data_IF_508184072009
#
_entry.id   IF_508184072009
#
_cell.length_a   1.000
_cell.length_b   1.000
_cell.length_c   1.000
_cell.angle_alpha   90.00
_cell.angle_beta   90.00
_cell.angle_gamma   90.00
#
_symmetry.space_group_name_H-M   'P 1'
#
loop_
_entity.id
_entity.type
_entity.pdbx_description
1 polymer ?
#
# COMPACT_ATOMS: atom_id res chain seq x y z
N UNK A 1 -38.69 -81.32 -2.38
CA UNK A 1 -39.76 -80.98 -3.36
C UNK A 1 -40.37 -79.59 -3.54
N UNK A 2 -39.85 -79.06 -4.50
CA UNK A 2 -40.28 -77.37 -4.57
C UNK A 2 -40.75 -76.28 -3.62
N UNK A 3 -39.72 -75.72 -3.33
CA UNK A 3 -39.88 -74.12 -3.68
C UNK A 3 -41.13 -73.04 -3.38
N UNK A 4 -41.01 -71.87 -3.34
CA UNK A 4 -40.36 -70.44 -3.06
C UNK A 4 -40.97 -69.33 -2.95
N UNK A 5 -40.50 -68.68 -1.72
CA UNK A 5 -41.23 -67.25 -1.88
C UNK A 5 -39.59 -66.39 -1.12
N UNK A 6 -39.53 -65.57 -2.06
CA UNK A 6 -39.90 -63.92 -2.23
C UNK A 6 -39.00 -62.93 -1.56
N UNK A 7 -38.06 -62.55 -2.31
CA UNK A 7 -37.49 -61.02 -2.10
C UNK A 7 -37.32 -60.29 -0.68
N UNK A 8 -35.95 -60.01 -0.30
CA UNK A 8 -35.74 -58.92 -0.07
C UNK A 8 -34.12 -58.75 0.35
N UNK A 9 -33.38 -57.79 -0.24
CA UNK A 9 -32.13 -57.08 0.61
C UNK A 9 -30.51 -57.85 0.16
N UNK A 10 -29.77 -56.71 0.46
CA UNK A 10 -28.53 -55.94 0.13
C UNK A 10 -27.28 -56.73 0.38
N UNK A 11 -26.26 -55.73 -0.82
CA UNK A 11 -24.98 -55.79 -0.77
C UNK A 11 -24.25 -56.88 -1.02
N UNK A 12 -23.05 -56.41 -1.04
CA UNK A 12 -21.57 -57.01 -1.24
C UNK A 12 -21.46 -56.64 -2.77
N UNK A 13 -19.94 -56.21 -3.75
CA UNK A 13 -18.58 -56.04 -3.01
C UNK A 13 -18.49 -55.07 -4.07
N UNK A 14 -17.42 -53.88 -4.03
CA UNK A 14 -16.06 -54.47 -3.64
C UNK A 14 -15.29 -52.76 -3.64
N UNK A 15 -14.19 -53.21 -2.94
CA UNK A 15 -13.15 -51.80 -2.88
C UNK A 15 -12.20 -52.36 -3.89
N UNK A 16 -11.17 -51.29 -4.59
CA UNK A 16 -9.95 -51.16 -4.70
C UNK A 16 -9.69 -49.46 -4.61
N UNK A 17 -8.62 -49.49 -4.03
CA UNK A 17 -7.97 -48.12 -4.22
C UNK A 17 -6.96 -47.75 -4.92
N UNK A 18 -6.60 -46.05 -5.11
CA UNK A 18 -5.35 -45.68 -6.18
C UNK A 18 -5.92 -44.73 -6.70
N UNK A 19 -5.49 -43.02 -6.45
CA UNK A 19 -4.80 -42.05 -6.47
C UNK A 19 -4.42 -41.78 -8.03
N UNK A 20 -4.11 -40.37 -7.55
CA UNK A 20 -3.63 -39.68 -8.91
C UNK A 20 -4.52 -39.01 -9.89
N UNK A 21 -4.63 -37.59 -10.67
CA UNK A 21 -3.64 -36.72 -10.48
C UNK A 21 -4.30 -35.24 -10.87
N UNK A 22 -4.66 -34.60 -9.67
CA UNK A 22 -4.90 -33.33 -9.63
C UNK A 22 -3.86 -32.59 -9.52
N UNK A 23 -3.82 -32.26 -10.76
CA UNK A 23 -2.40 -31.48 -11.26
C UNK A 23 -2.92 -29.94 -10.44
N UNK A 24 -2.10 -29.53 -9.68
CA UNK A 24 -1.63 -27.92 -9.30
C UNK A 24 -1.80 -26.90 -10.93
N UNK A 25 -3.01 -26.44 -11.80
CA UNK A 25 -2.78 -25.51 -12.33
C UNK A 25 -2.92 -24.13 -11.44
N UNK A 26 -1.83 -24.10 -10.09
CA UNK A 26 -1.25 -22.76 -10.26
C UNK A 26 -1.15 -21.86 -10.99
N UNK A 27 -1.89 -21.34 -11.65
CA UNK A 27 -1.47 -19.91 -12.54
C UNK A 27 -0.88 -19.16 -11.57
N UNK A 28 0.44 -19.57 -12.05
CA UNK A 28 1.24 -17.93 -11.22
C UNK A 28 0.35 -16.44 -11.69
N UNK A 29 -0.08 -16.16 -11.20
CA UNK A 29 -0.37 -14.94 -11.20
C UNK A 29 1.25 -13.72 -11.68
N UNK A 30 1.17 -13.69 -12.33
CA UNK A 30 2.28 -12.75 -13.04
C UNK A 30 1.60 -11.31 -12.66
N UNK A 31 2.00 -10.92 -11.84
CA UNK A 31 2.11 -9.80 -11.17
C UNK A 31 3.09 -8.62 -12.69
N UNK A 32 2.14 -8.23 -13.43
CA UNK A 32 2.64 -7.31 -14.36
C UNK A 32 3.50 -6.19 -14.19
N UNK A 33 4.55 -7.00 -13.82
CA UNK A 33 5.79 -5.47 -14.07
C UNK A 33 6.13 -5.45 -15.18
N UNK A 34 5.06 -4.13 -15.58
CA UNK A 34 5.50 -3.50 -17.17
C UNK A 34 6.81 -3.08 -17.30
N UNK A 35 7.59 -3.68 -17.58
CA UNK A 35 8.62 -3.51 -18.39
C UNK A 35 8.69 -2.17 -18.92
N UNK A 36 9.15 -0.68 -19.11
CA UNK A 36 10.15 0.02 -19.74
C UNK A 36 11.17 0.25 -19.26
N UNK A 37 11.90 0.35 -20.55
CA UNK A 37 13.23 0.04 -20.85
C UNK A 37 13.99 1.47 -20.04
N UNK A 38 13.52 1.70 -18.98
CA UNK A 38 14.20 2.81 -18.41
C UNK A 38 13.55 2.57 -16.87
N UNK A 39 13.32 1.71 -16.01
CA UNK A 39 12.80 0.94 -14.47
C UNK A 39 13.69 1.10 -13.76
N UNK A 40 14.71 2.43 -13.76
CA UNK A 40 15.52 2.87 -12.78
C UNK A 40 15.06 4.01 -11.98
N UNK A 41 13.31 4.16 -11.78
CA UNK A 41 13.19 5.63 -11.47
C UNK A 41 13.19 5.81 -10.07
N UNK A 42 14.40 6.01 -9.72
CA UNK A 42 14.73 6.85 -8.55
C UNK A 42 14.31 8.11 -8.36
N UNK A 43 13.84 8.58 -9.90
CA UNK A 43 13.17 10.16 -9.55
C UNK A 43 11.78 10.13 -9.26
N UNK A 44 11.16 10.84 -9.15
CA UNK A 44 9.86 10.71 -8.27
C UNK A 44 9.78 12.69 -8.52
N UNK A 45 7.91 13.00 -8.87
CA UNK A 45 7.49 13.97 -8.69
C UNK A 45 6.85 14.11 -7.46
N UNK A 46 6.92 15.24 -6.65
CA UNK A 46 7.05 15.89 -5.40
C UNK A 46 6.06 17.01 -5.37
N UNK A 47 4.77 17.13 -4.77
CA UNK A 47 3.94 18.26 -4.99
C UNK A 47 4.56 18.99 -3.90
N UNK A 48 4.47 20.36 -4.39
CA UNK A 48 5.03 21.33 -2.91
C UNK A 48 3.88 21.97 -2.69
N UNK A 49 3.44 22.33 -1.28
CA UNK A 49 2.72 23.35 -0.80
C UNK A 49 1.73 24.59 -1.24
N UNK A 50 0.63 24.13 -1.91
CA UNK A 50 -0.33 25.37 -2.62
C UNK A 50 -0.23 26.62 -2.16
N UNK A 51 -0.08 27.52 -3.32
CA UNK A 51 0.46 29.11 -3.10
C UNK A 51 -1.08 29.52 -2.33
N UNK A 52 -1.27 30.38 -1.55
CA UNK A 52 -2.58 31.43 -0.76
C UNK A 52 -4.08 31.64 -1.96
N UNK A 53 -2.92 31.95 -3.16
CA UNK A 53 -4.01 32.01 -4.30
C UNK A 53 -4.84 31.27 -5.23
N UNK A 54 -4.41 30.14 -4.55
CA UNK A 54 -5.19 28.75 -4.60
C UNK A 54 -6.18 28.34 -3.41
N UNK A 55 -6.19 29.39 -2.52
CA UNK A 55 -7.42 28.71 -1.26
C UNK A 55 -9.11 28.38 -1.87
N UNK A 56 -8.73 26.96 -1.28
CA UNK A 56 -10.29 26.13 -1.67
C UNK A 56 -9.90 25.35 -2.82
N UNK A 57 -8.55 25.40 -3.65
CA UNK A 57 -8.45 24.35 -4.46
C UNK A 57 -7.97 23.33 -4.31
N UNK A 58 -7.99 21.93 -3.96
CA UNK A 58 -7.67 21.01 -3.67
C UNK A 58 -6.40 19.98 -4.58
N UNK A 59 -5.36 19.97 -4.28
CA UNK A 59 -4.72 19.33 -5.42
C UNK A 59 -3.77 18.10 -5.11
N UNK A 60 -4.23 16.48 -5.64
CA UNK A 60 -3.01 15.78 -5.31
C UNK A 60 -2.58 15.30 -6.50
N UNK A 61 -0.96 14.77 -5.85
CA UNK A 61 -0.49 14.08 -6.99
C UNK A 61 -0.49 12.31 -6.58
N UNK A 62 -1.07 11.65 -7.71
CA UNK A 62 -1.31 10.33 -7.60
C UNK A 62 0.33 9.87 -8.28
N UNK A 63 0.29 8.88 -7.85
CA UNK A 63 1.86 7.62 -7.63
C UNK A 63 0.79 6.72 -8.68
N UNK A 64 0.91 6.29 -9.89
CA UNK A 64 0.70 5.16 -10.81
C UNK A 64 1.76 4.59 -11.74
N UNK A 65 1.35 3.91 -12.74
CA UNK A 65 1.94 3.86 -13.98
C UNK A 65 2.70 5.39 -14.43
N UNK A 66 1.70 6.36 -14.53
CA UNK A 66 2.64 7.47 -14.59
C UNK A 66 1.83 8.78 -13.67
N UNK A 67 2.43 9.56 -13.24
CA UNK A 67 2.14 10.73 -12.19
C UNK A 67 0.88 11.18 -13.11
N UNK A 68 0.01 11.30 -12.35
CA UNK A 68 -1.24 11.73 -12.51
C UNK A 68 -1.56 13.34 -11.34
N UNK A 69 -2.10 14.10 -12.12
CA UNK A 69 -2.87 15.44 -10.90
C UNK A 69 -4.03 15.29 -10.84
N UNK A 70 -4.96 15.24 -9.56
CA UNK A 70 -5.97 15.38 -9.35
C UNK A 70 -6.68 16.47 -8.66
N UNK A 71 -7.47 17.23 -9.38
CA UNK A 71 -7.47 18.92 -8.78
C UNK A 71 -9.06 18.34 -8.47
N UNK A 72 -9.58 19.05 -7.00
CA UNK A 72 -11.09 19.38 -6.70
C UNK A 72 -11.10 20.69 -6.64
N UNK A 73 -11.93 21.68 -7.33
CA UNK A 73 -12.13 23.15 -7.00
C UNK A 73 -13.56 23.93 -7.01
N UNK A 74 -13.98 23.75 -5.64
CA UNK A 74 -14.97 23.91 -4.89
C UNK A 74 -15.43 25.72 -4.86
N UNK A 75 -14.21 26.51 -5.59
CA UNK A 75 -14.41 27.63 -4.90
C UNK A 75 -15.39 28.28 -6.11
N UNK A 76 -16.18 29.45 -6.26
CA UNK A 76 -16.87 30.10 -7.25
C UNK A 76 -16.13 30.86 -8.24
N UNK A 77 -14.68 30.66 -8.64
CA UNK A 77 -14.22 30.67 -9.39
C UNK A 77 -13.39 29.62 -10.35
N UNK A 78 -13.72 29.92 -11.56
CA UNK A 78 -13.38 28.58 -12.60
C UNK A 78 -11.49 28.53 -12.36
N UNK A 79 -10.76 27.36 -12.08
CA UNK A 79 -9.39 27.18 -12.40
C UNK A 79 -9.03 27.22 -13.52
N UNK A 80 -8.46 28.22 -14.44
CA UNK A 80 -8.34 27.53 -15.74
C UNK A 80 -6.16 27.03 -15.70
N UNK A 81 -6.16 25.78 -16.53
CA UNK A 81 -5.07 25.09 -16.56
C UNK A 81 -4.36 25.32 -17.99
N UNK A 82 -2.84 26.02 -18.16
CA UNK A 82 -2.06 26.20 -19.32
C UNK A 82 -1.41 25.16 -19.28
N UNK A 83 -0.87 24.91 -20.67
CA UNK A 83 0.17 23.91 -21.71
C UNK A 83 1.24 24.80 -21.65
N UNK A 84 2.46 24.31 -22.36
CA UNK A 84 3.98 24.89 -22.04
C UNK A 84 3.81 26.41 -22.64
N UNK A 85 2.95 26.26 -24.01
CA UNK A 85 2.68 27.31 -24.63
C UNK A 85 1.86 28.22 -24.47
N UNK A 86 1.35 28.55 -23.13
CA UNK A 86 0.25 28.92 -22.38
C UNK A 86 -1.36 29.22 -22.75
N UNK A 87 -1.43 28.50 -24.14
CA UNK A 87 -3.03 28.13 -24.18
C UNK A 87 -3.00 27.22 -23.01
N UNK A 88 -4.78 27.66 -23.00
CA UNK A 88 -5.81 27.03 -21.80
C UNK A 88 -6.21 25.32 -22.80
N UNK A 89 -6.04 24.48 -21.37
CA UNK A 89 -6.79 23.34 -22.31
C UNK A 89 -7.93 22.92 -21.32
N UNK A 90 -7.78 22.99 -20.06
CA UNK A 90 -8.90 22.57 -18.88
C UNK A 90 -9.33 23.77 -18.10
N UNK A 91 -10.63 23.74 -17.73
CA UNK A 91 -11.36 24.70 -16.93
C UNK A 91 -12.27 23.74 -15.70
N UNK A 92 -11.90 24.17 -14.74
CA UNK A 92 -12.47 23.27 -13.36
C UNK A 92 -13.44 24.24 -12.76
N UNK A 93 -14.40 24.18 -12.80
CA UNK A 93 -15.43 25.11 -12.06
C UNK A 93 -15.91 24.52 -10.71
N UNK A 94 -17.06 24.99 -10.28
CA UNK A 94 -17.96 24.61 -9.44
C UNK A 94 -18.51 23.22 -9.60
N UNK A 95 -19.26 23.30 -10.51
CA UNK A 95 -20.26 22.40 -11.25
C UNK A 95 -19.30 21.71 -12.04
N UNK A 96 -18.85 21.78 -13.17
CA UNK A 96 -18.31 21.27 -14.16
C UNK A 96 -16.63 20.96 -14.42
N UNK A 97 -16.17 20.62 -15.34
CA UNK A 97 -14.92 20.80 -16.02
C UNK A 97 -15.26 20.83 -17.39
N UNK A 98 -14.53 22.12 -18.14
CA UNK A 98 -14.43 21.97 -19.76
C UNK A 98 -13.53 21.69 -20.04
N UNK A 99 -12.94 21.02 -21.36
CA UNK A 99 -11.80 21.03 -21.89
C UNK A 99 -11.53 21.75 -23.10
N UNK A 100 -10.58 21.66 -23.84
CA UNK A 100 -10.24 22.13 -25.49
C UNK A 100 -9.94 21.15 -25.73
N UNK A 101 -10.97 20.71 -26.64
CA UNK A 101 -10.85 19.20 -27.06
C UNK A 101 -9.69 19.84 -28.69
N UNK A 102 -9.41 20.99 -28.60
CA UNK A 102 -8.64 21.94 -29.96
C UNK A 102 -7.23 21.42 -29.48
N UNK A 103 -6.78 21.62 -28.23
CA UNK A 103 -5.99 21.44 -27.87
C UNK A 103 -4.69 20.45 -27.65
N UNK A 104 -4.04 20.31 -28.44
CA UNK A 104 -3.14 19.21 -28.23
C UNK A 104 -2.42 17.99 -26.72
N UNK A 105 -2.74 19.42 -25.90
CA UNK A 105 -2.39 19.22 -24.47
C UNK A 105 -3.34 18.23 -23.71
N UNK A 106 -4.25 18.67 -24.07
CA UNK A 106 -5.96 17.87 -23.57
C UNK A 106 -5.53 16.46 -24.04
N UNK A 107 -5.54 16.08 -25.25
CA UNK A 107 -5.42 14.64 -26.01
C UNK A 107 -4.18 13.89 -25.28
N UNK A 108 -3.18 14.74 -25.43
CA UNK A 108 -1.43 13.96 -24.72
C UNK A 108 -1.68 13.69 -23.36
N UNK A 109 -2.36 14.34 -22.22
CA UNK A 109 -2.66 14.51 -20.86
C UNK A 109 -3.39 13.39 -20.54
N UNK A 110 -4.85 13.63 -21.27
CA UNK A 110 -5.92 12.55 -20.66
C UNK A 110 -6.28 11.01 -20.99
N UNK A 111 -5.16 10.58 -21.53
CA UNK A 111 -4.94 8.91 -21.17
C UNK A 111 -3.10 8.93 -21.15
N UNK A 112 -2.91 7.52 -20.25
CA UNK A 112 -1.89 7.34 -20.12
C UNK A 112 -0.97 7.08 -20.95
N UNK A 113 -1.68 6.22 -22.15
CA UNK A 113 -0.62 6.16 -23.89
C UNK A 113 -0.91 6.75 -24.74
N UNK A 114 -1.35 8.22 -24.84
CA UNK A 114 -1.43 9.40 -25.50
C UNK A 114 -0.26 9.89 -25.88
N UNK A 115 1.01 9.97 -24.82
CA UNK A 115 2.15 10.62 -24.85
C UNK A 115 2.62 9.84 -26.29
N UNK A 116 2.77 11.08 -27.15
CA UNK A 116 3.26 10.70 -28.82
C UNK A 116 2.42 10.52 -29.50
N UNK A 117 1.16 9.78 -29.61
CA UNK A 117 -0.05 9.69 -30.31
C UNK A 117 -0.09 11.42 -30.99
N UNK A 118 -0.27 12.50 -30.79
CA UNK A 118 -0.38 13.90 -31.05
C UNK A 118 0.88 14.49 -30.79
N UNK A 119 1.06 15.40 -31.89
CA UNK A 119 2.07 16.41 -31.54
C UNK A 119 1.61 17.66 -31.13
N UNK A 120 3.32 17.91 -30.49
CA UNK A 120 3.34 18.82 -29.70
C UNK A 120 2.19 20.12 -29.91
N UNK A 121 2.61 20.47 -31.34
CA UNK A 121 2.17 21.36 -31.65
C UNK A 121 1.01 21.02 -32.76
N UNK A 122 0.46 20.28 -32.66
CA UNK A 122 -1.05 19.24 -33.63
C UNK A 122 -2.34 20.25 -33.32
N UNK A 123 -2.21 21.42 -32.15
CA UNK A 123 -3.04 22.53 -31.55
C UNK A 123 -4.19 22.82 -32.65
N UNK A 124 -5.24 22.50 -32.91
CA UNK A 124 -6.35 23.18 -33.41
C UNK A 124 -7.17 24.37 -33.05
N UNK A 125 -8.35 24.99 -33.98
CA UNK A 125 -8.92 25.76 -33.13
C UNK A 125 -9.77 25.58 -31.74
N UNK A 126 -10.03 26.29 -30.87
CA UNK A 126 -10.45 25.81 -29.34
C UNK A 126 -11.79 25.70 -29.71
N UNK A 127 -11.66 24.19 -29.20
CA UNK A 127 -12.85 23.49 -29.26
C UNK A 127 -13.42 22.57 -27.77
N UNK A 128 -14.17 24.34 -27.02
CA UNK A 128 -14.67 24.14 -25.41
C UNK A 128 -15.74 22.97 -25.61
N UNK A 129 -16.04 21.80 -24.57
CA UNK A 129 -16.45 21.20 -24.46
C UNK A 129 -16.78 20.86 -22.80
N UNK A 130 -17.84 20.38 -22.22
CA UNK A 130 -17.86 19.91 -20.82
C UNK A 130 -17.58 18.57 -20.84
N UNK A 131 -16.77 18.04 -20.63
CA UNK A 131 -16.01 16.45 -20.45
C UNK A 131 -16.42 15.70 -18.80
N UNK A 132 -16.89 16.67 -17.91
CA UNK A 132 -17.27 15.84 -16.73
C UNK A 132 -18.08 17.20 -15.88
N UNK A 133 -19.30 16.70 -15.77
CA UNK A 133 -20.53 17.25 -14.87
C UNK A 133 -20.09 16.77 -13.13
N UNK A 134 -19.05 17.20 -13.05
CA UNK A 134 -18.23 17.77 -11.21
C UNK A 134 -17.42 18.30 -11.23
N UNK A 135 -16.91 19.12 -10.60
CA UNK A 135 -15.75 20.37 -9.90
C UNK A 135 -14.77 19.43 -9.98
N UNK A 136 -14.33 18.37 -10.48
CA UNK A 136 -12.97 17.40 -10.33
C UNK A 136 -12.28 16.84 -11.10
N UNK A 137 -11.21 16.81 -11.90
CA UNK A 137 -10.13 16.44 -12.74
C UNK A 137 -8.87 16.14 -12.29
N UNK A 138 -8.91 14.70 -13.19
CA UNK A 138 -7.71 14.19 -13.05
C UNK A 138 -6.74 14.05 -14.79
N UNK A 139 -5.82 14.35 -14.52
CA UNK A 139 -4.85 14.21 -15.83
C UNK A 139 -3.44 13.75 -16.10
N UNK A 140 -2.53 13.32 -16.41
CA UNK A 140 -1.23 12.58 -16.83
C UNK A 140 -0.24 14.00 -17.46
N UNK A 141 -0.05 14.71 -16.33
CA UNK A 141 0.57 16.00 -17.32
C UNK A 141 2.22 15.83 -17.44
N UNK A 142 2.32 16.04 -18.33
CA UNK A 142 3.71 15.67 -19.33
C UNK A 142 4.84 16.35 -18.79
N UNK A 143 4.38 17.17 -18.13
CA UNK A 143 5.95 18.32 -17.39
C UNK A 143 5.97 17.16 -15.83
N UNK A 144 5.26 15.95 -15.17
CA UNK A 144 5.49 15.58 -14.61
C UNK A 144 6.51 14.18 -14.26
N UNK A 145 6.57 13.96 -15.44
CA UNK A 145 7.33 12.59 -16.04
C UNK A 145 8.76 12.64 -15.45
N UNK A 146 9.15 11.68 -15.12
CA UNK A 146 10.49 11.97 -14.44
C UNK A 146 11.68 11.06 -15.14
N UNK A 147 11.12 10.24 -16.32
CA UNK A 147 12.24 9.53 -17.24
C UNK A 147 13.55 10.70 -17.86
N UNK A 148 13.07 11.95 -18.26
CA UNK A 148 13.92 12.91 -19.02
C UNK A 148 14.43 13.62 -17.61
N UNK A 149 14.94 13.38 -16.72
CA UNK A 149 15.02 14.18 -15.72
C UNK A 149 16.52 13.68 -15.14
N UNK A 150 17.71 14.39 -15.71
CA UNK A 150 18.91 14.41 -15.56
C UNK A 150 19.46 14.28 -13.97
N UNK A 151 19.88 12.99 -13.39
CA UNK A 151 20.57 13.29 -12.33
C UNK A 151 21.46 13.06 -12.40
N UNK A 152 22.48 14.38 -11.68
CA UNK A 152 24.12 14.79 -11.83
C UNK A 152 24.64 13.54 -10.91
N UNK A 153 25.91 13.05 -11.87
CA UNK A 153 26.46 11.89 -11.09
C UNK A 153 27.01 11.81 -9.35
N UNK A 154 27.27 12.86 -9.50
CA UNK A 154 27.84 13.66 -7.64
C UNK A 154 26.16 12.97 -6.81
N UNK A 155 24.74 13.17 -7.05
CA UNK A 155 23.82 13.05 -6.86
C UNK A 155 23.67 11.56 -6.52
N UNK A 156 23.82 10.57 -7.97
CA UNK A 156 23.78 9.21 -7.97
C UNK A 156 24.47 8.63 -7.01
N UNK A 157 26.06 8.98 -7.28
CA UNK A 157 27.59 8.21 -6.14
C UNK A 157 26.76 8.57 -4.73
N UNK A 158 26.75 9.60 -4.38
CA UNK A 158 26.08 9.39 -2.57
C UNK A 158 24.84 8.63 -2.14
N UNK A 159 24.12 8.03 -3.31
CA UNK A 159 22.83 7.17 -2.98
C UNK A 159 22.04 8.29 -1.85
N UNK A 160 21.69 9.14 -1.61
CA UNK A 160 21.24 9.75 -0.86
C UNK A 160 19.93 10.28 -1.59
N UNK A 161 18.94 10.94 -0.55
CA UNK A 161 17.81 11.74 -1.02
C UNK A 161 18.48 12.88 -1.74
N UNK A 162 17.76 13.81 -2.64
CA UNK A 162 18.36 15.04 -3.22
C UNK A 162 16.81 15.74 -4.08
N UNK A 163 17.08 17.03 -3.95
CA UNK A 163 16.16 17.47 -5.11
C UNK A 163 16.88 17.90 -6.54
N UNK A 164 16.22 17.15 -7.80
CA UNK A 164 17.48 17.12 -8.88
C UNK A 164 16.52 18.21 -10.02
N UNK A 165 15.39 18.50 -9.54
CA UNK A 165 14.80 19.57 -10.83
C UNK A 165 13.64 20.14 -9.94
N UNK A 166 13.17 21.12 -10.80
CA UNK A 166 11.60 21.68 -10.57
C UNK A 166 10.99 21.56 -11.57
N UNK A 167 9.44 21.43 -11.09
CA UNK A 167 8.09 21.23 -12.35
C UNK A 167 7.35 22.31 -12.13
N UNK A 168 6.56 23.12 -13.05
CA UNK A 168 5.30 23.75 -12.69
C UNK A 168 4.36 23.57 -13.68
N UNK A 169 3.08 23.85 -13.23
CA UNK A 169 1.49 24.00 -13.88
C UNK A 169 1.24 25.00 -14.05
N UNK A 170 1.22 26.00 -15.20
CA UNK A 170 0.96 27.70 -14.89
C UNK A 170 -0.68 27.36 -15.06
N UNK A 171 -1.51 27.85 -13.66
CA UNK A 171 -3.27 28.24 -13.55
C UNK A 171 -3.43 29.43 -13.12
N UNK A 172 -4.63 29.66 -13.49
CA UNK A 172 -5.24 30.74 -13.11
C UNK A 172 -6.51 31.03 -12.55
N UNK A 173 -6.98 31.08 -11.95
CA UNK A 173 -8.18 31.05 -10.60
C UNK A 173 -8.84 32.56 -10.49
N UNK A 174 -9.45 32.47 -11.41
CA UNK A 174 -10.97 33.82 -11.74
C UNK A 174 -9.67 34.74 -12.35
N UNK A 175 -9.02 36.24 -11.79
CA UNK A 175 -8.10 36.89 -12.23
C UNK A 175 -6.82 36.79 -12.07
N UNK A 176 -6.40 35.19 -11.00
CA UNK A 176 -5.33 35.46 -10.20
C UNK A 176 -4.22 34.33 -11.35
N UNK A 177 -3.46 34.92 -12.04
CA UNK A 177 -2.66 34.04 -12.47
C UNK A 177 -1.52 32.84 -11.86
N UNK A 178 -1.60 32.19 -11.13
CA UNK A 178 -0.41 31.27 -10.42
C UNK A 178 0.51 30.45 -10.98
N UNK A 179 0.51 29.13 -10.13
CA UNK A 179 1.12 28.32 -10.80
C UNK A 179 0.93 26.66 -9.42
N UNK A 180 0.78 25.57 -10.06
CA UNK A 180 0.94 24.37 -8.54
C UNK A 180 2.20 23.95 -9.80
N UNK A 181 3.26 23.70 -7.69
CA UNK A 181 4.55 23.65 -8.23
C UNK A 181 5.13 22.32 -7.60
N UNK A 182 5.66 21.92 -7.92
CA UNK A 182 6.70 20.62 -7.10
C UNK A 182 8.01 20.27 -7.27
N UNK A 183 8.90 19.62 -7.04
CA UNK A 183 10.25 19.30 -7.08
C UNK A 183 10.45 17.54 -7.54
N UNK A 184 11.27 17.61 -8.67
CA UNK A 184 11.94 15.89 -8.67
C UNK A 184 12.94 15.87 -7.55
N UNK A 185 12.47 14.57 -6.89
CA UNK A 185 13.54 13.73 -6.30
C UNK A 185 14.24 12.86 -6.40
N UNK A 186 15.10 12.96 -6.43
CA UNK A 186 15.99 11.47 -6.69
C UNK A 186 15.87 10.52 -4.99
N UNK A 187 15.53 9.58 -5.30
CA UNK A 187 14.62 8.22 -4.04
C UNK A 187 15.84 6.89 -4.65
N UNK A 188 16.73 7.31 -4.15
CA UNK A 188 17.66 6.01 -4.08
C UNK A 188 16.97 4.54 -4.10
N UNK A 189 17.29 3.60 -5.12
CA UNK A 189 17.04 2.24 -4.85
C UNK A 189 17.09 1.87 -3.54
N UNK A 190 16.10 1.27 -2.25
CA UNK A 190 15.98 0.59 -1.60
C UNK A 190 17.39 -0.18 -1.64
N UNK A 191 18.33 0.10 -1.20
CA UNK A 191 19.32 -1.45 -1.24
C UNK A 191 19.12 -2.78 -0.41
N UNK A 192 17.70 -2.97 0.44
CA UNK A 192 17.44 -3.91 1.30
C UNK A 192 16.05 -3.90 1.79
N UNK A 193 15.49 -4.43 2.50
CA UNK A 193 14.41 -4.44 3.46
C UNK A 193 14.20 -4.36 4.48
N UNK A 194 13.69 -4.20 5.51
CA UNK A 194 13.42 -4.23 6.71
C UNK A 194 12.85 -5.55 7.07
N UNK A 195 13.31 -6.74 8.38
CA UNK A 195 12.91 -8.00 8.41
C UNK A 195 12.87 -8.12 9.85
N UNK A 196 11.88 -8.43 10.56
CA UNK A 196 11.66 -8.50 11.63
C UNK A 196 11.86 -9.91 12.01
N UNK A 197 12.44 -10.15 13.44
CA UNK A 197 12.90 -11.51 13.78
C UNK A 197 12.78 -11.14 15.52
N UNK A 198 11.72 -12.41 16.12
CA UNK A 198 11.78 -12.60 17.38
C UNK A 198 13.22 -13.08 18.09
N UNK A 199 13.75 -12.42 18.88
CA UNK A 199 14.93 -12.86 20.14
C UNK A 199 14.72 -13.07 20.88
N UNK A 200 13.80 -13.16 21.64
CA UNK A 200 13.04 -14.04 22.88
C UNK A 200 11.74 -13.40 23.40
N UNK A 201 10.91 -15.28 23.87
CA UNK A 201 9.63 -15.43 23.97
C UNK A 201 9.42 -15.72 25.49
N UNK A 202 10.44 -14.80 26.04
CA UNK A 202 9.88 -15.16 28.10
C UNK A 202 9.50 -16.83 28.16
N UNK A 203 8.72 -16.71 28.97
CA UNK A 203 7.96 -17.77 29.65
C UNK A 203 7.41 -18.72 28.56
N UNK A 204 7.33 -18.39 27.74
CA UNK A 204 6.51 -19.13 26.25
C UNK A 204 7.02 -20.34 25.66
N UNK A 205 8.74 -20.56 25.81
CA UNK A 205 9.41 -20.75 24.82
C UNK A 205 9.43 -22.33 24.72
N UNK A 206 8.69 -23.00 25.48
CA UNK A 206 8.41 -24.60 24.77
C UNK A 206 6.63 -25.00 25.07
N UNK A 207 5.56 -24.16 25.18
CA UNK A 207 4.30 -24.09 24.69
C UNK A 207 4.17 -22.98 23.26
N UNK A 208 5.19 -22.97 23.13
CA UNK A 208 4.42 -21.37 21.77
C UNK A 208 5.57 -21.44 20.85
N UNK A 209 4.90 -21.84 19.96
CA UNK A 209 5.71 -21.24 18.18
C UNK A 209 5.35 -19.64 18.16
N UNK A 210 6.48 -18.52 18.08
CA UNK A 210 6.47 -17.22 18.03
C UNK A 210 7.37 -17.02 16.60
N UNK A 211 6.84 -16.14 15.78
CA UNK A 211 7.07 -15.90 14.73
C UNK A 211 7.10 -14.89 13.89
N UNK A 212 7.65 -13.78 13.47
CA UNK A 212 8.16 -12.61 12.88
C UNK A 212 7.32 -12.98 11.04
N UNK A 213 6.00 -12.30 11.02
CA UNK A 213 5.49 -12.12 9.95
C UNK A 213 6.61 -11.03 9.04
N UNK A 214 7.20 -10.70 7.89
CA UNK A 214 7.59 -10.29 7.24
C UNK A 214 6.76 -9.69 6.41
N UNK A 215 6.80 -8.01 6.02
CA UNK A 215 6.07 -7.49 4.64
C UNK A 215 6.67 -6.27 4.02
N UNK A 216 6.40 -5.95 3.12
CA UNK A 216 6.69 -4.22 2.87
C UNK A 216 6.63 -3.40 3.52
N UNK A 217 5.62 -3.27 4.13
CA UNK A 217 5.21 -2.55 5.06
C UNK A 217 4.20 -3.11 6.64
N UNK A 218 3.71 -4.14 6.52
CA UNK A 218 3.09 -4.09 7.54
C UNK A 218 3.38 -5.51 7.80
N UNK A 219 4.59 -5.35 8.92
CA UNK A 219 5.30 -6.52 9.57
C UNK A 219 4.54 -6.58 10.89
N UNK A 220 4.41 -8.29 11.57
CA UNK A 220 3.30 -8.57 12.36
C UNK A 220 4.08 -9.61 12.67
N UNK A 221 3.08 -10.36 13.93
CA UNK A 221 3.37 -11.79 14.50
C UNK A 221 2.73 -12.56 14.40
N UNK A 222 3.25 -14.26 14.22
CA UNK A 222 2.43 -15.32 14.49
C UNK A 222 2.49 -15.89 15.57
N UNK A 223 1.55 -16.28 16.31
CA UNK A 223 2.05 -16.63 17.62
C UNK A 223 0.60 -18.81 17.42
N UNK A 224 1.13 -19.65 17.94
CA UNK A 224 0.58 -20.57 17.80
C UNK A 224 1.06 -21.10 19.47
N UNK A 225 0.07 -21.41 19.98
CA UNK A 225 -0.03 -21.77 21.07
C UNK A 225 -0.99 -22.63 21.64
N UNK A 226 -0.03 -23.43 22.49
CA UNK A 226 -0.66 -25.07 22.96
C UNK A 226 -0.48 -25.04 24.61
N UNK A 227 -0.65 -23.97 25.91
CA UNK A 227 -0.59 -24.38 27.04
C UNK A 227 -2.13 -24.29 27.64
N UNK A 228 -2.39 -24.89 28.73
CA UNK A 228 -3.15 -25.03 29.53
C UNK A 228 -3.67 -23.42 30.10
N UNK A 229 -2.88 -22.58 30.51
CA UNK A 229 -3.08 -21.66 31.23
C UNK A 229 -3.43 -20.60 29.88
N UNK A 230 -4.71 -19.52 30.47
CA UNK A 230 -4.48 -18.09 29.25
C UNK A 230 -3.60 -17.50 28.88
N UNK A 231 -3.27 -17.60 27.58
CA UNK A 231 -2.36 -15.92 27.03
C UNK A 231 -2.96 -14.99 26.85
N UNK A 232 -2.65 -13.65 27.71
CA UNK A 232 -3.22 -12.49 26.91
C UNK A 232 -2.45 -11.76 26.18
N UNK A 233 -1.91 -11.49 25.01
CA UNK A 233 -1.45 -10.16 24.48
C UNK A 233 -1.90 -8.90 24.62
N UNK A 234 -1.01 -8.08 25.09
CA UNK A 234 -1.23 -6.58 24.93
C UNK A 234 -1.11 -5.92 23.96
N UNK A 235 -2.15 -5.16 23.27
CA UNK A 235 -1.73 -3.46 22.28
C UNK A 235 -0.25 -3.11 22.46
N UNK A 236 -0.52 -2.05 21.48
CA UNK A 236 0.41 -0.91 21.59
C UNK A 236 0.04 -0.05 22.90
N UNK A 237 -1.05 0.03 22.98
CA UNK A 237 -1.48 1.11 24.30
C UNK A 237 -1.26 0.52 25.39
N UNK A 238 -0.96 -1.14 25.90
CA UNK A 238 -0.86 -1.17 26.97
C UNK A 238 -2.12 -1.94 27.85
N UNK A 239 -3.28 -2.26 26.86
CA UNK A 239 -4.62 -2.35 26.78
C UNK A 239 -4.53 -4.32 26.43
N UNK A 240 -5.76 -5.22 27.03
CA UNK A 240 -5.66 -6.41 26.60
C UNK A 240 -6.54 -6.20 25.22
N UNK A 241 -5.54 -7.19 24.25
CA UNK A 241 -6.27 -7.43 22.84
C UNK A 241 -6.37 -8.60 22.48
N UNK A 242 -5.74 -9.30 22.63
CA UNK A 242 -5.94 -10.93 22.46
C UNK A 242 -5.58 -11.70 23.33
N UNK A 243 -6.38 -12.94 23.47
CA UNK A 243 -6.77 -14.04 24.46
C UNK A 243 -6.78 -15.31 23.60
N UNK A 244 -5.59 -15.85 23.92
CA UNK A 244 -5.35 -17.51 23.74
C UNK A 244 -5.47 -18.82 24.77
N UNK A 245 -6.43 -19.39 23.87
CA UNK A 245 -6.90 -20.56 25.33
C UNK A 245 -7.37 -21.71 24.29
N UNK A 246 -7.29 -22.87 24.98
CA UNK A 246 -7.74 -24.03 24.23
C UNK A 246 -8.81 -23.89 23.34
N UNK A 247 -10.00 -23.06 23.42
CA UNK A 247 -10.90 -22.76 22.34
C UNK A 247 -10.98 -21.93 21.02
N UNK A 248 -9.39 -21.56 21.37
CA UNK A 248 -8.74 -20.89 20.13
C UNK A 248 -8.06 -19.47 20.46
N UNK A 249 -8.42 -18.30 19.67
CA UNK A 249 -8.01 -17.34 19.76
C UNK A 249 -9.37 -15.71 19.60
N UNK A 250 -9.44 -15.16 20.93
CA UNK A 250 -9.97 -14.07 20.92
C UNK A 250 -9.65 -12.78 20.71
N UNK A 251 -10.26 -12.08 20.40
CA UNK A 251 -10.36 -10.37 20.23
C UNK A 251 -10.97 -9.24 21.08
N UNK A 252 -10.59 -8.54 21.86
CA UNK A 252 -11.20 -7.21 22.64
C UNK A 252 -11.24 -6.43 21.96
N UNK A 253 -12.83 -6.24 21.65
CA UNK A 253 -13.48 -5.44 20.68
C UNK A 253 -13.50 -3.79 20.98
N UNK A 254 -12.95 -3.56 22.32
CA UNK A 254 -12.80 -2.73 22.74
C UNK A 254 -10.86 -2.36 22.86
N UNK A 255 -10.52 -2.98 22.24
CA UNK A 255 -9.04 -2.40 21.81
C UNK A 255 -8.29 -1.82 21.00
N UNK A 256 -7.83 -0.01 21.31
CA UNK A 256 -7.56 0.61 20.24
C UNK A 256 -6.73 0.08 19.71
N UNK A 257 -5.36 -0.63 20.14
CA UNK A 257 -4.67 -1.22 18.83
C UNK A 257 -5.51 -2.16 18.28
N UNK A 258 -6.59 -3.20 18.11
CA UNK A 258 -7.55 -3.80 17.04
C UNK A 258 -8.37 -2.38 16.59
N UNK A 259 -8.62 -1.95 16.48
CA UNK A 259 -9.22 -0.55 15.80
C UNK A 259 -8.35 -0.46 14.60
N UNK A 260 -7.29 0.08 14.79
CA UNK A 260 -6.01 0.02 13.67
C UNK A 260 -5.75 -1.08 13.04
N UNK A 261 -5.94 -2.11 13.28
CA UNK A 261 -5.00 -3.61 13.21
C UNK A 261 -6.07 -4.39 12.17
N UNK A 262 -7.33 -4.45 12.45
CA UNK A 262 -8.46 -4.96 12.16
C UNK A 262 -8.72 -5.72 10.31
N UNK A 263 -7.93 -7.00 10.46
CA UNK A 263 -8.40 -7.07 8.66
C UNK A 263 -9.80 -7.54 8.53
N UNK A 264 -9.86 -6.69 7.05
CA UNK A 264 -11.56 -7.16 6.59
C UNK A 264 -11.87 -8.45 6.90
N UNK A 265 -13.40 -8.28 7.37
CA UNK A 265 -14.09 -9.55 7.98
C UNK A 265 -13.58 -10.19 9.62
N UNK A 266 -13.25 -9.51 9.79
CA UNK A 266 -13.10 -9.69 11.67
C UNK A 266 -13.78 -9.12 12.26
N UNK A 267 -14.52 -9.44 13.69
CA UNK A 267 -14.65 -8.46 14.76
C UNK A 267 -14.48 -7.12 14.74
N UNK A 268 -15.28 -6.27 14.44
CA UNK A 268 -15.55 -4.27 14.58
C UNK A 268 -14.69 -4.39 15.79
N UNK A 269 -14.41 -3.22 15.61
CA UNK A 269 -14.21 -2.14 17.22
C UNK A 269 -15.38 -1.99 17.67
N UNK A 270 -15.89 -1.77 18.93
CA UNK A 270 -16.51 -1.30 19.42
C UNK A 270 -15.71 -0.08 20.18
N UNK A 271 -16.86 1.02 21.23
CA UNK A 271 -15.78 1.91 21.47
C UNK A 271 -16.77 1.95 22.91
N UNK A 272 -16.19 1.46 23.89
CA UNK A 272 -16.45 0.79 25.34
C UNK A 272 -14.71 1.08 26.32
N UNK A 273 -14.87 0.15 27.40
CA UNK A 273 -14.11 0.44 28.49
C UNK A 273 -13.43 -1.16 28.27
N UNK A 274 -12.34 -1.81 29.25
CA UNK A 274 -12.81 -3.32 29.79
C UNK A 274 -12.63 -4.39 28.51
N UNK A 275 -13.25 -5.61 28.73
CA UNK A 275 -13.06 -6.56 27.86
C UNK A 275 -14.30 -6.55 27.23
N UNK A 276 -14.25 -6.46 25.85
CA UNK A 276 -15.64 -7.37 25.19
C UNK A 276 -14.61 -8.42 23.97
N UNK A 277 -14.66 -9.84 24.54
CA UNK A 277 -14.44 -10.72 23.75
C UNK A 277 -15.31 -11.14 22.71
N UNK A 278 -14.54 -11.21 21.33
CA UNK A 278 -15.08 -11.87 20.26
C UNK A 278 -13.97 -12.94 19.50
N UNK A 279 -14.47 -13.96 19.56
CA UNK A 279 -13.72 -14.75 18.67
C UNK A 279 -13.11 -14.52 17.02
N UNK A 280 -11.64 -14.68 16.72
CA UNK A 280 -11.05 -14.42 15.60
C UNK A 280 -10.75 -15.46 14.94
N UNK A 281 -10.17 -16.56 15.64
CA UNK A 281 -9.74 -18.08 15.11
C UNK A 281 -10.45 -19.10 16.22
N UNK A 282 -11.04 -19.91 15.84
CA UNK A 282 -11.58 -21.33 16.02
C UNK A 282 -9.91 -22.27 16.19
N UNK A 283 -9.04 -21.87 16.18
CA UNK A 283 -7.61 -22.97 16.10
C UNK A 283 -6.82 -22.02 17.50
N UNK A 284 -5.92 -22.59 18.10
CA UNK A 284 -5.24 -22.01 19.36
C UNK A 284 -3.82 -21.03 18.37
N UNK A 285 -3.92 -20.84 17.09
CA UNK A 285 -2.99 -19.70 16.46
C UNK A 285 -4.08 -18.54 15.59
N UNK A 286 -3.19 -17.54 15.81
CA UNK A 286 -3.40 -16.32 15.47
C UNK A 286 -1.88 -15.22 15.23
N UNK A 287 -2.16 -14.55 13.73
CA UNK A 287 -1.35 -13.56 13.20
C UNK A 287 -2.06 -12.52 12.84
N UNK A 288 -1.34 -11.46 13.52
CA UNK A 288 -1.98 -10.54 13.48
C UNK A 288 -0.55 -8.96 12.90
N UNK A 289 -0.74 -8.23 12.76
CA UNK A 289 -0.05 -6.91 12.36
C UNK A 289 0.02 -6.65 13.59
N UNK A 290 1.48 -5.92 14.05
CA UNK A 290 1.56 -5.36 14.78
C UNK A 290 2.53 -3.84 14.86
N UNK A 291 1.83 -3.28 15.03
CA UNK A 291 2.43 -1.13 15.05
C UNK A 291 3.68 -1.65 15.62
N UNK A 292 4.60 -2.13 16.96
CA UNK A 292 5.83 -1.77 17.44
C UNK A 292 6.48 -2.55 16.36
N UNK A 293 6.30 -3.68 15.42
CA UNK A 293 7.12 -4.35 15.15
C UNK A 293 7.59 -3.78 13.43
N UNK A 294 6.70 -3.20 12.62
CA UNK A 294 6.74 -2.45 11.26
C UNK A 294 7.89 -1.41 11.59
N UNK A 295 8.70 -0.99 10.13
CA UNK A 295 9.49 0.28 10.29
C UNK A 295 9.16 0.43 8.62
N UNK A 296 8.66 2.07 8.67
CA UNK A 296 8.49 2.91 7.58
C UNK A 296 8.63 3.99 7.46
N UNK A 297 10.37 4.34 8.05
CA UNK A 297 11.15 5.33 8.17
C UNK A 297 12.41 5.02 7.26
N UNK A 298 13.10 6.04 6.97
CA UNK A 298 14.15 5.86 5.88
C UNK A 298 14.69 5.18 6.57
N UNK A 299 15.98 4.22 5.64
CA UNK A 299 17.10 4.25 5.84
C UNK A 299 18.28 4.30 5.31
N UNK A 300 19.14 4.75 6.06
CA UNK A 300 20.25 5.11 5.25
C UNK A 300 20.55 4.32 4.11
N UNK A 301 21.59 4.46 3.16
CA UNK A 301 22.29 3.34 2.16
C UNK A 301 23.03 2.73 3.17
N UNK A 302 23.46 1.45 3.11
CA UNK A 302 23.97 0.83 3.93
C UNK A 302 23.99 -0.99 3.07
N UNK A 303 25.01 -0.81 2.73
CA UNK A 303 25.39 -2.98 2.72
C UNK A 303 25.96 -3.75 3.63
N UNK A 304 25.55 -3.10 4.88
CA UNK A 304 25.69 -4.06 6.26
C UNK A 304 24.21 -4.06 6.48
N UNK A 305 23.85 -5.15 7.71
CA UNK A 305 22.58 -5.20 8.36
C UNK A 305 22.86 -4.58 9.69
N UNK A 306 21.99 -3.70 9.49
CA UNK A 306 21.91 -2.76 10.73
C UNK A 306 20.15 -2.93 11.24
N UNK A 307 20.64 -3.43 13.13
CA UNK A 307 19.50 -2.81 13.79
C UNK A 307 18.58 -1.60 13.85
N UNK A 308 17.48 -1.22 13.02
CA UNK A 308 16.96 -0.42 12.74
C UNK A 308 15.45 -0.01 14.20
N UNK A 309 15.40 -1.11 14.46
CA UNK A 309 13.88 -0.90 15.77
C UNK A 309 14.46 -2.22 16.80
N UNK A 310 14.31 -1.99 18.20
CA UNK A 310 14.11 -3.22 19.08
C UNK A 310 12.23 -2.75 19.49
N UNK A 311 12.07 -3.94 20.33
CA UNK A 311 10.76 -3.91 20.13
C UNK A 311 10.22 -5.29 21.03
N UNK A 312 8.82 -4.64 21.75
CA UNK A 312 8.70 -5.69 23.05
C UNK A 312 6.87 -5.93 22.61
N UNK A 313 6.51 -7.08 22.99
CA UNK A 313 4.55 -7.31 22.94
C UNK A 313 4.90 -7.81 24.36
N UNK A 314 4.02 -6.75 25.44
CA UNK A 314 3.39 -7.55 26.69
C UNK A 314 2.65 -8.33 26.78
N UNK A 315 3.25 -9.36 27.35
CA UNK A 315 1.67 -10.54 27.54
C UNK A 315 1.73 -11.28 28.94
N UNK A 316 0.56 -11.79 29.40
CA UNK A 316 0.52 -11.94 30.66
C UNK A 316 -0.08 -13.91 30.24
N UNK A 317 1.05 -14.63 31.13
CA UNK A 317 0.27 -16.32 31.53
C UNK A 317 0.23 -16.11 32.69
N UNK A 318 -1.14 -16.84 32.50
CA UNK A 318 -1.96 -16.37 34.14
C UNK A 318 -1.43 -15.24 34.86
N UNK A 319 -1.27 -15.53 36.17
CA UNK A 319 -0.49 -13.83 36.82
C UNK A 319 0.78 -13.67 36.38
N UNK A 320 1.50 -14.13 35.50
CA UNK A 320 2.87 -14.18 34.73
C UNK A 320 2.91 -12.61 33.71
N UNK A 321 3.30 -11.98 34.35
CA UNK A 321 3.88 -10.39 33.43
C UNK A 321 4.66 -11.07 32.77
N UNK A 322 5.38 -10.77 30.76
CA UNK A 322 6.11 -10.85 30.58
C UNK A 322 6.19 -10.28 29.28
N UNK A 323 7.23 -10.60 28.52
CA UNK A 323 7.50 -9.88 26.83
C UNK A 323 7.47 -10.85 25.74
N UNK A 324 7.45 -10.71 24.87
CA UNK A 324 7.76 -11.22 23.32
C UNK A 324 8.70 -10.11 22.98
N UNK A 325 10.25 -10.28 23.05
CA UNK A 325 11.21 -9.28 22.42
C UNK A 325 11.41 -9.81 20.83
N UNK A 326 11.62 -8.69 19.99
CA UNK A 326 12.28 -8.70 18.83
C UNK A 326 13.10 -7.24 18.00
N UNK A 327 13.24 -7.26 17.17
CA UNK A 327 13.82 -6.53 16.14
C UNK A 327 13.37 -6.76 15.31
N UNK A 328 13.65 -5.34 14.40
CA UNK A 328 13.38 -5.23 12.79
C UNK A 328 14.70 -4.97 12.50
N UNK A 329 15.43 -5.09 11.79
CA UNK A 329 16.75 -5.57 11.05
C UNK A 329 16.63 -4.89 9.72
N UNK A 330 17.78 -4.06 8.97
CA UNK A 330 17.85 -3.61 7.74
C UNK A 330 18.58 -4.99 7.34
N UNK A 331 17.82 -5.29 6.19
CA UNK A 331 19.04 -6.88 5.44
C UNK A 331 18.94 -6.09 4.23
N UNK A 332 20.49 -5.90 3.75
CA UNK A 332 20.94 -5.88 2.11
C UNK A 332 20.38 -6.67 1.70
N UNK A 333 19.43 -6.31 0.23
CA UNK A 333 19.47 -7.36 -0.69
C UNK A 333 20.27 -7.26 -2.22
N UNK A 334 20.85 -8.40 -2.30
CA UNK A 334 21.55 -8.15 -4.07
C UNK A 334 20.56 -8.85 -4.49
N UNK A 335 20.77 -7.70 -5.39
CA UNK A 335 20.14 -8.05 -7.11
C UNK A 335 20.49 -9.44 -7.01
N UNK A 336 19.53 -10.29 -7.54
CA UNK A 336 19.68 -11.85 -8.13
C UNK A 336 19.70 -11.95 -9.47
N UNK A 337 18.80 -10.82 -9.93
CA UNK A 337 19.75 -10.41 -11.57
C UNK A 337 19.85 -9.00 -11.65
N UNK A 338 20.17 -8.53 -12.69
CA UNK A 338 20.05 -7.22 -13.06
C UNK A 338 19.98 -7.80 -14.98
N UNK A 339 19.08 -6.96 -15.34
CA UNK A 339 18.65 -6.91 -16.81
C UNK A 339 20.07 -6.48 -17.39
N UNK A 340 20.66 -7.21 -18.56
CA UNK A 340 21.49 -6.29 -18.74
C UNK A 340 20.83 -5.64 -20.42
#
# INVERSE_FOLDING_TARGET
MMAAISTRRLACAGRCFVLSLLMCMCTLANAHSGHSDNDDATVRAVLDPLPASLEGVRVQLRRTLAPQLLISNETQQPLTVFDDDGRAFLRIGSGDVEADLGAAAFHRSNTLMAPGAFAADASQAPNWQIVEPAPHWGWFDLRLRSNDVAVPNDIQQRGKRAQVGQWRVPVQLGDERTAITGRFEFVPEPQGIPEARVTATGPLASSTLVRAMNGSARSGVFVSYRGEQALLVYGAYDEPMLRFGDGGVDVNRHSQTWQQIAPAGAPDYIAGEGADWATVSNQPNYGWVDPRIGFIDEVAATDESVVLKRWSIPIQLGEQRATIDGITEWKPVTPLAKAE
#
